data_IF_482674468646
#
_entry.id   IF_482674468646
#
_cell.length_a   1.000
_cell.length_b   1.000
_cell.length_c   1.000
_cell.angle_alpha   90.00
_cell.angle_beta   90.00
_cell.angle_gamma   90.00
#
_symmetry.space_group_name_H-M   'P 1'
#
loop_
_entity.id
_entity.type
_entity.pdbx_description
1 polymer ?
#
# COMPACT_ATOMS: atom_id res chain seq x y z
N UNK A 1 -38.30 5.87 -42.08
CA UNK A 1 -37.48 7.59 -42.50
C UNK A 1 -36.05 7.64 -42.38
N UNK A 2 -35.53 7.73 -42.81
CA UNK A 2 -33.97 6.96 -42.83
C UNK A 2 -33.16 8.48 -41.82
N UNK A 3 -32.94 8.30 -40.35
CA UNK A 3 -32.50 9.47 -39.97
C UNK A 3 -30.98 9.42 -40.58
N UNK A 4 -29.88 9.70 -40.90
CA UNK A 4 -28.83 10.00 -40.86
C UNK A 4 -27.93 10.33 -39.32
N UNK A 5 -27.11 9.92 -38.70
CA UNK A 5 -26.38 10.03 -38.38
C UNK A 5 -25.04 11.13 -38.33
N UNK A 6 -24.97 11.81 -38.40
CA UNK A 6 -23.88 13.04 -38.93
C UNK A 6 -22.98 12.84 -38.07
N UNK A 7 -21.89 12.32 -37.41
CA UNK A 7 -20.78 12.39 -36.94
C UNK A 7 -19.75 13.75 -37.16
N UNK A 8 -20.23 15.03 -36.36
CA UNK A 8 -19.36 15.94 -36.69
C UNK A 8 -17.83 15.15 -36.24
N UNK A 9 -16.93 14.96 -36.84
CA UNK A 9 -15.78 15.17 -36.49
C UNK A 9 -15.21 16.47 -36.04
N UNK A 10 -14.34 16.85 -34.87
CA UNK A 10 -13.96 17.69 -34.49
C UNK A 10 -12.89 17.90 -35.36
N UNK A 11 -12.06 19.67 -35.68
CA UNK A 11 -11.34 20.09 -36.74
C UNK A 11 -9.84 19.16 -35.60
N UNK A 12 -9.31 19.29 -36.48
CA UNK A 12 -7.34 18.63 -36.06
C UNK A 12 -7.36 19.79 -35.12
N UNK A 13 -6.86 19.68 -33.78
CA UNK A 13 -5.75 21.09 -33.14
C UNK A 13 -4.84 21.21 -33.76
N UNK A 14 -4.13 22.89 -33.70
CA UNK A 14 -3.39 23.24 -34.84
C UNK A 14 -2.08 22.71 -33.58
N UNK A 15 -0.92 22.33 -34.60
CA UNK A 15 0.25 21.93 -33.77
C UNK A 15 1.11 22.79 -32.60
N UNK A 16 1.06 21.89 -31.66
CA UNK A 16 1.35 22.99 -30.62
C UNK A 16 0.43 23.69 -29.46
N UNK A 17 -0.98 23.56 -29.86
CA UNK A 17 -1.83 23.40 -28.72
C UNK A 17 -1.58 22.03 -27.73
N UNK A 18 -1.57 22.00 -26.62
CA UNK A 18 -1.90 20.90 -25.10
C UNK A 18 -2.58 20.46 -25.45
N UNK A 19 -2.67 19.08 -25.74
CA UNK A 19 -4.22 18.70 -25.52
C UNK A 19 -4.17 17.80 -24.32
N UNK A 20 -5.48 18.78 -24.14
CA UNK A 20 -6.55 18.45 -22.75
C UNK A 20 -7.16 17.18 -22.23
N UNK A 21 -7.51 16.13 -21.81
CA UNK A 21 -8.21 15.25 -21.84
C UNK A 21 -9.29 15.46 -20.20
N UNK A 22 -10.48 15.21 -20.05
CA UNK A 22 -11.02 15.31 -18.94
C UNK A 22 -12.27 14.23 -18.78
N UNK A 23 -12.53 13.73 -18.04
CA UNK A 23 -13.28 13.20 -17.12
C UNK A 23 -13.79 13.82 -16.12
N UNK A 24 -15.19 13.67 -15.84
CA UNK A 24 -16.43 12.93 -17.08
C UNK A 24 -16.15 13.43 -18.70
N UNK A 25 -16.49 12.97 -19.29
CA UNK A 25 -16.79 13.37 -20.59
C UNK A 25 -18.12 13.82 -21.04
N UNK A 26 -18.77 13.57 -20.53
CA UNK A 26 -20.24 13.80 -20.53
C UNK A 26 -21.06 13.87 -19.63
N UNK A 27 -21.89 14.65 -18.96
CA UNK A 27 -22.47 14.95 -18.14
C UNK A 27 -23.95 15.33 -17.76
N UNK A 28 -24.81 14.96 -17.50
CA UNK A 28 -26.51 15.45 -17.29
C UNK A 28 -27.29 16.33 -16.64
N UNK A 29 -27.93 17.43 -17.33
CA UNK A 29 -28.71 18.50 -16.55
C UNK A 29 -29.41 18.21 -15.38
N UNK A 30 -28.91 18.89 -13.97
CA UNK A 30 -29.77 18.92 -13.35
C UNK A 30 -29.53 20.71 -12.95
N UNK A 31 -30.71 20.90 -11.74
CA UNK A 31 -30.55 22.45 -10.97
C UNK A 31 -29.64 22.59 -10.14
N UNK A 32 -29.19 21.40 -9.55
CA UNK A 32 -27.87 21.95 -8.57
C UNK A 32 -26.53 21.24 -9.01
N UNK A 33 -26.15 21.59 -9.99
CA UNK A 33 -24.63 20.67 -11.23
C UNK A 33 -23.74 21.37 -9.81
N UNK A 34 -23.17 20.20 -9.72
CA UNK A 34 -21.79 19.98 -8.97
C UNK A 34 -21.06 18.99 -9.19
N UNK A 35 -19.93 19.01 -10.23
CA UNK A 35 -19.26 17.46 -10.85
C UNK A 35 -17.89 18.12 -10.18
N UNK A 36 -16.92 17.06 -9.95
CA UNK A 36 -15.52 17.19 -10.08
C UNK A 36 -14.85 16.59 -11.74
N UNK A 37 -13.95 17.65 -12.43
CA UNK A 37 -13.61 17.66 -13.16
C UNK A 37 -11.98 16.87 -13.62
N UNK A 38 -11.34 15.86 -13.51
CA UNK A 38 -10.16 15.32 -13.67
C UNK A 38 -9.32 15.95 -15.29
N UNK A 39 -8.66 16.56 -15.25
CA UNK A 39 -8.06 17.09 -16.34
C UNK A 39 -6.66 16.99 -16.39
N UNK A 40 -6.24 15.87 -17.52
CA UNK A 40 -4.70 15.65 -17.58
C UNK A 40 -4.45 16.16 -19.11
N UNK A 41 -3.39 17.04 -18.51
CA UNK A 41 -2.59 17.40 -19.89
C UNK A 41 -1.78 16.18 -20.30
N UNK A 42 -1.93 15.89 -21.89
CA UNK A 42 -1.09 14.49 -22.45
C UNK A 42 0.24 15.31 -22.75
N UNK A 43 0.75 16.41 -23.58
CA UNK A 43 1.45 16.84 -23.65
C UNK A 43 2.24 17.78 -23.58
N UNK A 44 1.95 18.89 -22.44
CA UNK A 44 2.22 19.94 -21.50
C UNK A 44 2.51 19.59 -20.06
N UNK A 45 3.12 20.51 -19.43
CA UNK A 45 2.97 20.54 -17.78
C UNK A 45 2.47 21.75 -17.19
N UNK A 46 1.77 22.17 -15.65
CA UNK A 46 1.53 23.10 -15.04
C UNK A 46 3.13 23.83 -14.58
N UNK A 47 3.14 24.81 -14.63
CA UNK A 47 4.55 25.79 -13.89
C UNK A 47 4.17 25.59 -12.46
N UNK A 48 3.48 25.61 -11.95
CA UNK A 48 3.31 25.76 -10.38
C UNK A 48 1.33 24.95 -10.68
N UNK A 49 1.13 24.77 -9.20
CA UNK A 49 -0.44 24.34 -8.60
C UNK A 49 -0.91 25.78 -8.83
N UNK A 50 -2.20 25.00 -10.21
CA UNK A 50 -2.70 26.34 -10.76
C UNK A 50 -3.77 26.47 -10.00
N UNK A 51 -4.39 28.00 -9.78
CA UNK A 51 -4.98 28.09 -9.14
C UNK A 51 -6.88 28.47 -9.62
N UNK A 52 -8.02 28.68 -9.34
CA UNK A 52 -9.55 28.10 -9.52
C UNK A 52 -9.35 29.54 -10.87
N UNK A 53 -8.79 30.58 -10.98
CA UNK A 53 -9.19 31.88 -11.72
C UNK A 53 -8.34 31.41 -13.62
N UNK A 54 -7.32 29.87 -12.79
CA UNK A 54 -6.13 29.68 -14.19
C UNK A 54 -7.27 29.02 -15.12
N UNK A 55 -8.68 28.78 -14.80
CA UNK A 55 -9.89 27.82 -15.34
C UNK A 55 -10.75 28.69 -16.05
N UNK A 56 -11.26 28.95 -17.35
CA UNK A 56 -11.99 29.92 -17.61
C UNK A 56 -13.34 28.13 -18.43
N UNK A 57 -14.37 28.63 -17.98
CA UNK A 57 -15.51 28.37 -18.36
C UNK A 57 -16.64 28.09 -20.10
N UNK A 58 -16.65 27.61 -20.76
CA UNK A 58 -18.01 28.19 -21.72
C UNK A 58 -18.64 27.12 -22.20
N UNK A 59 -19.24 27.76 -23.30
CA UNK A 59 -20.25 26.74 -23.96
C UNK A 59 -21.59 26.49 -22.88
N UNK A 60 -21.94 25.44 -22.52
CA UNK A 60 -23.26 25.46 -21.38
C UNK A 60 -22.72 25.34 -19.51
N UNK A 61 -21.50 25.77 -19.72
CA UNK A 61 -20.53 25.71 -18.33
C UNK A 61 -20.60 27.24 -18.28
N UNK A 62 -20.78 28.09 -18.86
CA UNK A 62 -20.61 29.27 -19.04
C UNK A 62 -21.19 29.73 -17.97
N UNK A 63 -20.98 30.56 -17.28
CA UNK A 63 -21.75 31.17 -15.66
C UNK A 63 -21.67 30.07 -14.62
N UNK A 64 -20.79 28.71 -14.48
CA UNK A 64 -20.72 28.07 -13.45
C UNK A 64 -19.45 28.33 -12.55
N UNK A 65 -19.23 28.34 -11.81
CA UNK A 65 -18.39 28.48 -10.94
C UNK A 65 -17.21 27.25 -10.69
N UNK A 66 -15.72 27.77 -10.61
CA UNK A 66 -14.90 26.84 -10.17
C UNK A 66 -14.67 27.02 -8.54
N UNK A 67 -14.70 25.77 -7.89
CA UNK A 67 -14.79 26.22 -5.91
C UNK A 67 -13.48 26.06 -6.26
N UNK A 68 -12.49 24.71 -6.53
CA UNK A 68 -11.42 24.12 -6.06
C UNK A 68 -10.65 23.16 -7.09
N UNK A 69 -9.45 23.76 -7.65
CA UNK A 69 -8.29 23.19 -8.14
C UNK A 69 -7.78 22.37 -7.11
N UNK A 70 -6.98 20.86 -7.08
CA UNK A 70 -6.47 20.23 -6.61
C UNK A 70 -5.75 19.99 -7.85
N UNK A 71 -4.68 20.02 -7.54
CA UNK A 71 -3.36 20.19 -7.78
C UNK A 71 -2.94 18.64 -7.18
N UNK A 72 -2.95 17.55 -8.30
CA UNK A 72 -2.31 15.95 -8.25
C UNK A 72 -0.72 15.90 -8.63
N UNK A 73 -0.23 16.68 -9.84
CA UNK A 73 1.16 15.88 -10.53
C UNK A 73 1.05 17.04 -11.49
N UNK A 74 1.93 17.30 -12.11
CA UNK A 74 2.64 17.81 -13.13
C UNK A 74 2.02 18.04 -14.33
N UNK A 75 0.91 16.78 -14.69
CA UNK A 75 -0.15 17.03 -15.46
C UNK A 75 -1.54 16.90 -15.65
N UNK A 76 -1.25 16.88 -14.09
CA UNK A 76 -3.26 16.17 -13.71
C UNK A 76 -3.67 17.82 -12.44
N UNK A 77 -4.71 17.84 -12.89
CA UNK A 77 -5.86 18.53 -11.79
C UNK A 77 -7.24 17.64 -11.49
N UNK A 78 -7.76 18.27 -10.33
CA UNK A 78 -9.02 17.63 -10.37
C UNK A 78 -9.82 19.07 -9.98
N UNK A 79 -10.63 19.62 -10.96
CA UNK A 79 -11.95 20.73 -10.91
C UNK A 79 -13.23 20.85 -10.77
N UNK A 80 -13.44 21.54 -9.83
CA UNK A 80 -14.54 21.09 -8.80
C UNK A 80 -15.78 21.91 -9.57
N UNK A 81 -16.65 22.13 -10.26
CA UNK A 81 -17.69 23.32 -10.93
C UNK A 81 -19.14 23.21 -10.60
N UNK A 82 -19.49 24.07 -10.07
CA UNK A 82 -20.53 24.28 -9.56
C UNK A 82 -21.76 25.49 -10.15
N UNK A 83 -22.70 24.97 -10.04
CA UNK A 83 -23.98 26.15 -10.62
C UNK A 83 -24.72 25.78 -10.98
N UNK A 84 -25.85 26.61 -11.85
CA UNK A 84 -27.13 26.48 -12.39
C UNK A 84 -26.48 26.04 -14.03
N UNK A 85 -26.21 24.62 -14.26
CA UNK A 85 -26.48 24.11 -15.76
C UNK A 85 -27.11 24.51 -16.86
N UNK A 86 -27.37 24.99 -18.08
CA UNK A 86 -28.67 25.30 -18.54
C UNK A 86 -27.99 24.98 -19.72
N UNK A 87 -28.82 23.98 -20.52
CA UNK A 87 -28.72 23.48 -21.87
C UNK A 87 -28.73 24.70 -22.92
N UNK A 88 -27.78 25.04 -23.48
CA UNK A 88 -28.17 26.04 -24.27
C UNK A 88 -27.24 25.71 -25.80
N UNK A 89 -26.33 24.86 -25.69
CA UNK A 89 -25.34 24.40 -26.86
C UNK A 89 -25.19 23.11 -26.94
N UNK A 90 -25.29 22.13 -25.91
CA UNK A 90 -25.37 20.68 -25.41
C UNK A 90 -23.77 20.35 -25.20
N UNK A 91 -23.12 21.52 -25.20
CA UNK A 91 -21.59 20.78 -24.71
C UNK A 91 -21.29 21.87 -23.94
N UNK A 92 -20.49 21.74 -22.67
CA UNK A 92 -19.79 22.87 -21.94
C UNK A 92 -18.01 22.67 -22.20
N UNK A 93 -17.35 23.31 -22.27
CA UNK A 93 -15.70 23.81 -22.43
C UNK A 93 -15.34 23.95 -21.04
N UNK A 94 -13.83 23.23 -20.80
CA UNK A 94 -13.48 24.28 -19.74
C UNK A 94 -12.03 24.22 -20.34
N UNK A 95 -11.34 25.07 -20.08
CA UNK A 95 -9.89 25.87 -21.02
C UNK A 95 -9.33 26.20 -19.75
N UNK A 96 -7.83 25.48 -20.28
CA UNK A 96 -6.73 25.72 -18.78
C UNK A 96 -5.94 26.85 -19.74
N UNK A 97 -5.98 27.87 -18.85
CA UNK A 97 -5.07 29.52 -19.44
C UNK A 97 -3.45 29.04 -19.41
N UNK A 98 -2.95 29.26 -20.60
CA UNK A 98 -1.50 28.93 -20.84
C UNK A 98 -0.56 29.69 -20.14
N UNK A 99 -0.79 31.05 -19.17
CA UNK A 99 -0.17 31.39 -18.22
C UNK A 99 0.09 30.13 -17.05
N UNK A 100 -0.22 29.17 -17.08
CA UNK A 100 -0.35 28.08 -15.79
C UNK A 100 0.44 27.05 -16.14
N UNK A 101 0.56 27.53 -17.59
CA UNK A 101 1.02 25.77 -18.20
C UNK A 101 2.45 26.53 -19.09
N UNK A 102 3.57 25.00 -18.93
CA UNK A 102 4.97 25.24 -19.50
C UNK A 102 4.71 25.56 -21.46
N UNK A 103 4.46 25.65 -21.52
CA UNK A 103 4.10 25.95 -23.29
C UNK A 103 3.45 26.94 -23.83
N UNK A 104 2.86 27.83 -22.62
CA UNK A 104 2.24 29.38 -23.10
C UNK A 104 1.17 29.17 -23.11
N UNK A 105 0.31 28.07 -24.06
CA UNK A 105 -0.76 28.12 -25.14
C UNK A 105 -2.03 27.81 -23.88
N UNK A 106 -3.01 28.49 -24.12
CA UNK A 106 -4.60 28.05 -23.34
C UNK A 106 -4.58 26.24 -23.96
N UNK A 107 -4.76 25.60 -23.43
CA UNK A 107 -5.60 24.06 -23.35
C UNK A 107 -6.90 23.86 -23.13
N UNK A 108 -8.22 23.53 -23.84
CA UNK A 108 -9.85 22.73 -24.03
C UNK A 108 -9.90 22.49 -24.43
N UNK A 109 -10.59 21.90 -23.45
CA UNK A 109 -11.31 20.67 -23.68
C UNK A 109 -13.12 20.84 -23.79
N UNK A 110 -13.96 19.93 -24.32
CA UNK A 110 -15.41 19.99 -24.60
C UNK A 110 -15.95 18.85 -24.17
N UNK A 111 -16.73 19.13 -23.19
CA UNK A 111 -17.55 17.98 -22.26
C UNK A 111 -19.53 17.91 -22.67
N UNK A 112 -19.78 16.65 -23.18
CA UNK A 112 -21.18 16.30 -23.50
C UNK A 112 -22.08 16.98 -22.48
N UNK A 113 -23.66 17.65 -22.78
CA UNK A 113 -24.13 17.73 -22.07
C UNK A 113 -25.93 17.78 -21.96
N UNK A 114 -26.03 16.36 -21.40
CA UNK A 114 -27.43 15.59 -22.16
C UNK A 114 -28.67 16.29 -20.87
N UNK A 115 -29.88 16.21 -21.31
CA UNK A 115 -31.47 16.37 -20.73
C UNK A 115 -31.90 15.09 -20.23
N UNK A 116 -32.00 15.61 -18.91
CA UNK A 116 -32.56 14.49 -17.81
C UNK A 116 -34.00 14.27 -18.21
N UNK A 117 -34.11 13.13 -18.62
CA UNK A 117 -35.24 12.51 -19.12
C UNK A 117 -36.17 12.09 -18.51
N UNK A 118 -37.74 12.91 -18.27
CA UNK A 118 -38.83 12.54 -17.67
C UNK A 118 -39.79 11.92 -18.37
N UNK A 119 -40.44 10.86 -17.66
CA UNK A 119 -41.60 10.01 -18.38
C UNK A 119 -42.59 10.94 -18.21
N UNK A 120 -43.27 10.54 -19.74
CA UNK A 120 -44.63 11.14 -20.23
C UNK A 120 -45.81 10.44 -19.19
N UNK A 121 -46.55 11.00 -18.33
CA UNK A 121 -47.65 10.46 -17.63
C UNK A 121 -49.01 9.81 -18.00
N UNK A 122 -48.74 9.89 -19.16
CA UNK A 122 -50.24 9.43 -19.88
C UNK A 122 -50.56 8.52 -20.87
N UNK A 123 -49.78 7.32 -20.59
CA UNK A 123 -50.46 6.25 -21.92
C UNK A 123 -50.96 5.29 -20.80
N UNK A 124 -52.72 5.19 -21.14
CA UNK A 124 -53.34 4.51 -21.01
C UNK A 124 -53.88 3.38 -21.50
N UNK A 125 -53.62 2.02 -20.87
CA UNK A 125 -53.32 0.70 -21.52
C UNK A 125 -54.76 -0.13 -21.31
N UNK A 126 -55.69 -0.27 -22.53
CA UNK A 126 -56.27 -1.77 -22.52
C UNK A 126 -55.93 -2.72 -23.11
N UNK A 127 -55.94 -4.00 -21.60
CA UNK A 127 -55.69 -5.19 -22.16
C UNK A 127 -57.25 -6.37 -22.10
N UNK A 128 -57.07 -7.44 -23.45
CA UNK A 128 -56.91 -8.87 -23.01
C UNK A 128 -56.39 -9.27 -24.32
N UNK A 129 -56.21 -10.23 -24.01
CA UNK A 129 -55.69 -11.84 -23.83
C UNK A 129 -54.82 -12.40 -24.40
N UNK A 130 -53.69 -13.47 -24.12
CA UNK A 130 -52.99 -14.37 -24.55
C UNK A 130 -51.94 -15.02 -23.39
N UNK A 131 -51.73 -15.94 -23.78
CA UNK A 131 -51.45 -17.11 -22.14
C UNK A 131 -49.95 -16.33 -21.81
N UNK A 132 -49.34 -16.44 -20.72
CA UNK A 132 -48.55 -16.55 -19.92
C UNK A 132 -47.70 -18.00 -20.22
N UNK A 133 -46.32 -17.56 -21.01
CA UNK A 133 -45.16 -18.32 -20.11
C UNK A 133 -44.63 -17.75 -19.40
N UNK A 134 -44.57 -17.91 -17.91
CA UNK A 134 -43.95 -17.34 -16.89
C UNK A 134 -42.24 -17.57 -16.77
N UNK A 135 -41.32 -17.23 -17.54
CA UNK A 135 -40.43 -16.90 -17.82
C UNK A 135 -39.60 -15.75 -17.82
N UNK A 136 -39.86 -14.79 -16.70
CA UNK A 136 -39.23 -13.47 -16.20
C UNK A 136 -37.60 -13.88 -16.50
N UNK A 137 -37.10 -13.54 -17.82
CA UNK A 137 -35.66 -13.63 -18.13
C UNK A 137 -35.67 -12.08 -17.44
N UNK A 138 -35.17 -11.75 -16.27
CA UNK A 138 -34.32 -10.96 -15.44
C UNK A 138 -32.96 -11.20 -16.40
N UNK A 139 -32.67 -10.18 -17.29
CA UNK A 139 -30.95 -9.70 -17.81
C UNK A 139 -30.31 -9.25 -16.39
N UNK A 140 -29.52 -10.31 -16.14
CA UNK A 140 -28.54 -9.94 -15.19
C UNK A 140 -27.87 -8.99 -15.72
N UNK A 141 -27.53 -7.72 -14.92
CA UNK A 141 -26.70 -6.39 -15.56
C UNK A 141 -25.09 -6.99 -15.61
N UNK A 142 -24.37 -6.33 -16.66
CA UNK A 142 -22.99 -7.00 -17.26
C UNK A 142 -22.22 -5.79 -16.52
N UNK A 143 -21.04 -6.49 -16.52
CA UNK A 143 -20.09 -5.80 -15.90
C UNK A 143 -19.27 -5.09 -16.67
N UNK A 144 -19.34 -3.60 -16.80
CA UNK A 144 -18.80 -2.57 -17.44
C UNK A 144 -17.47 -2.34 -17.73
N UNK A 145 -16.97 -1.81 -16.67
CA UNK A 145 -16.00 -1.92 -16.10
C UNK A 145 -15.63 -2.00 -14.66
N UNK A 146 -14.22 -1.71 -13.82
CA UNK A 146 -13.58 -2.01 -12.71
C UNK A 146 -12.91 -1.08 -11.96
N UNK A 147 -13.35 -0.38 -10.63
CA UNK A 147 -12.33 1.12 -10.32
C UNK A 147 -11.75 0.28 -9.42
N UNK A 148 -10.34 0.68 -8.81
CA UNK A 148 -10.04 0.47 -7.77
C UNK A 148 -10.33 1.84 -6.77
N UNK A 149 -11.14 1.39 -5.48
CA UNK A 149 -11.67 2.32 -4.42
C UNK A 149 -10.52 2.81 -3.62
N UNK A 150 -9.59 1.92 -3.43
CA UNK A 150 -8.80 1.93 -2.27
C UNK A 150 -7.78 1.12 -2.38
N UNK A 151 -6.27 1.10 -2.71
CA UNK A 151 -5.22 0.48 -2.80
C UNK A 151 -5.21 -0.13 -1.90
N UNK A 152 -4.68 -1.65 -1.53
CA UNK A 152 -4.30 -2.69 -0.54
C UNK A 152 -2.97 -1.75 0.26
N UNK A 153 -3.32 -1.97 1.53
CA UNK A 153 -2.45 -1.08 2.92
C UNK A 153 -1.06 -1.20 2.68
N UNK A 154 -0.26 -2.26 2.45
CA UNK A 154 1.00 -2.98 1.43
C UNK A 154 0.95 -2.77 0.24
N UNK A 155 1.80 -1.87 -0.39
CA UNK A 155 2.37 -1.40 -1.71
C UNK A 155 3.69 -1.50 -1.59
N UNK A 156 4.41 -1.80 -0.46
CA UNK A 156 5.84 -1.63 -0.41
C UNK A 156 6.73 -3.15 -0.20
N UNK A 157 6.82 -3.86 -0.76
CA UNK A 157 7.23 -5.35 -0.75
C UNK A 157 9.13 -5.64 -0.79
N UNK A 158 9.43 -7.15 -0.07
CA UNK A 158 10.73 -7.16 -0.18
C UNK A 158 11.11 -8.19 -1.12
N UNK A 159 12.32 -8.51 -2.00
CA UNK A 159 12.04 -9.94 -2.66
C UNK A 159 11.80 -10.85 -1.97
N UNK A 160 11.34 -11.94 -1.83
CA UNK A 160 10.53 -13.02 -1.86
C UNK A 160 9.36 -13.13 -0.79
N UNK A 161 8.77 -11.77 -0.46
CA UNK A 161 7.21 -11.44 -0.04
C UNK A 161 6.29 -11.59 -0.85
N UNK A 162 5.05 -11.91 -0.51
CA UNK A 162 3.72 -12.37 -0.95
C UNK A 162 2.98 -11.65 -0.99
N UNK A 163 2.10 -10.86 -2.03
CA UNK A 163 1.14 -10.38 -2.01
C UNK A 163 -0.13 -10.28 -1.05
N UNK A 164 -0.05 -9.16 -0.59
CA UNK A 164 -1.21 -8.68 0.55
C UNK A 164 -2.33 -7.84 -0.06
N UNK A 165 -3.20 -8.43 0.12
CA UNK A 165 -4.96 -7.68 -0.93
C UNK A 165 -5.43 -6.79 0.45
N UNK A 166 -4.64 -6.86 1.93
CA UNK A 166 -5.86 -6.75 2.73
C UNK A 166 -6.12 -4.74 2.51
N UNK A 167 -6.90 -4.21 2.66
CA UNK A 167 -7.17 -2.54 2.53
C UNK A 167 -7.39 -2.19 0.69
N UNK A 168 -7.31 -3.45 -0.14
CA UNK A 168 -7.74 -3.31 -1.30
C UNK A 168 -9.25 -3.84 -1.38
N UNK A 169 -9.99 -2.05 -1.68
CA UNK A 169 -11.43 -2.16 -2.42
C UNK A 169 -11.46 -1.98 -3.73
N UNK A 170 -12.16 -3.12 -4.49
CA UNK A 170 -12.53 -2.71 -5.92
C UNK A 170 -14.02 -2.40 -6.13
N UNK A 171 -14.18 -1.60 -6.69
CA UNK A 171 -15.47 -1.34 -7.29
C UNK A 171 -15.67 -2.00 -8.76
N UNK A 172 -17.17 -2.94 -8.68
CA UNK A 172 -17.69 -3.21 -10.20
C UNK A 172 -18.79 -2.03 -10.54
N UNK A 173 -18.68 -1.82 -11.92
CA UNK A 173 -19.30 -0.51 -12.28
C UNK A 173 -20.04 -1.60 -13.22
N UNK A 174 -21.41 -1.59 -13.06
CA UNK A 174 -22.61 -2.00 -14.10
C UNK A 174 -23.29 -1.48 -15.14
N UNK A 175 -24.31 -2.40 -15.94
CA UNK A 175 -24.75 -1.54 -17.39
C UNK A 175 -26.12 -1.10 -16.60
N UNK A 176 -26.32 -1.09 -15.84
CA UNK A 176 -27.61 -0.96 -14.94
C UNK A 176 -27.05 0.29 -13.98
N UNK A 177 -25.85 0.81 -13.98
CA UNK A 177 -25.66 2.11 -13.50
C UNK A 177 -25.32 1.51 -11.96
N UNK A 178 -25.80 0.62 -11.24
CA UNK A 178 -25.21 -0.13 -10.15
C UNK A 178 -23.73 -0.47 -9.66
N UNK A 179 -23.70 -0.22 -8.58
CA UNK A 179 -22.33 -0.21 -8.30
C UNK A 179 -21.97 -1.43 -6.76
N UNK A 180 -21.43 -2.55 -6.99
CA UNK A 180 -21.31 -3.51 -5.85
C UNK A 180 -19.59 -3.23 -5.82
N UNK A 181 -19.03 -3.91 -4.44
CA UNK A 181 -18.05 -3.98 -4.26
C UNK A 181 -17.24 -5.57 -4.59
N UNK A 182 -16.57 -5.57 -5.59
CA UNK A 182 -16.05 -7.23 -6.14
C UNK A 182 -15.12 -8.08 -5.11
N UNK A 183 -15.25 -8.97 -4.99
CA UNK A 183 -14.45 -10.18 -3.91
C UNK A 183 -13.41 -10.30 -4.65
N UNK A 184 -12.52 -9.58 -4.41
CA UNK A 184 -10.66 -9.75 -4.72
C UNK A 184 -10.10 -10.74 -3.73
N UNK A 185 -9.62 -11.86 -4.95
CA UNK A 185 -8.73 -13.06 -4.47
C UNK A 185 -7.69 -12.73 -4.90
N UNK A 186 -6.55 -13.55 -4.51
CA UNK A 186 -5.04 -13.71 -5.69
C UNK A 186 -5.47 -14.45 -6.90
N UNK A 187 -6.24 -14.45 -7.07
CA UNK A 187 -6.53 -15.27 -8.35
C UNK A 187 -7.04 -14.47 -9.28
N UNK A 188 -7.95 -13.21 -9.03
CA UNK A 188 -8.13 -12.15 -9.30
C UNK A 188 -6.59 -11.04 -10.54
N UNK A 189 -5.57 -11.81 -9.68
CA UNK A 189 -4.51 -10.74 -9.80
C UNK A 189 -3.51 -11.34 -10.70
N UNK A 190 -2.98 -10.44 -11.73
CA UNK A 190 -1.84 -10.58 -12.08
C UNK A 190 -0.69 -9.87 -12.64
N UNK A 191 0.79 -9.71 -12.60
CA UNK A 191 1.69 -8.53 -13.09
C UNK A 191 2.82 -8.58 -11.79
N UNK A 192 2.09 -9.28 -10.68
CA UNK A 192 3.27 -9.38 -9.30
C UNK A 192 4.04 -10.59 -9.21
N UNK A 193 5.39 -9.97 -9.52
CA UNK A 193 6.76 -10.95 -9.65
C UNK A 193 7.45 -10.30 -8.02
N UNK A 194 7.90 -11.11 -7.32
CA UNK A 194 9.43 -10.23 -5.59
C UNK A 194 10.20 -11.27 -6.39
N UNK A 195 10.14 -11.91 -7.23
CA UNK A 195 11.45 -12.87 -7.26
C UNK A 195 12.63 -11.82 -7.72
N UNK A 196 12.87 -10.26 -8.10
CA UNK A 196 13.23 -9.75 -8.07
C UNK A 196 13.19 -8.09 -7.88
N UNK A 197 14.60 -7.66 -7.59
CA UNK A 197 13.63 -5.98 -7.06
C UNK A 197 13.35 -4.98 -8.32
N UNK A 198 12.17 -4.56 -8.39
CA UNK A 198 11.13 -3.96 -9.54
C UNK A 198 10.52 -2.37 -9.19
N UNK A 199 10.90 -1.38 -8.97
CA UNK A 199 9.92 0.25 -8.33
C UNK A 199 9.10 -0.04 -9.49
N UNK A 200 8.28 0.08 -9.23
CA UNK A 200 6.45 0.64 -9.74
C UNK A 200 6.20 -0.54 -10.52
N UNK A 201 6.08 -1.62 -10.26
CA UNK A 201 5.57 -3.01 -10.82
C UNK A 201 4.27 -3.06 -10.82
N UNK A 202 4.04 -3.22 -12.06
CA UNK A 202 2.60 -3.05 -12.38
C UNK A 202 1.46 -3.94 -11.94
N UNK A 203 0.26 -4.26 -11.08
CA UNK A 203 -0.19 -5.38 -10.23
C UNK A 203 -1.71 -4.97 -11.16
N UNK A 204 -2.21 -5.81 -12.12
CA UNK A 204 -3.36 -5.92 -12.12
C UNK A 204 -4.08 -6.88 -11.69
N UNK A 205 -5.77 -6.31 -11.80
CA UNK A 205 -6.70 -6.68 -11.21
C UNK A 205 -7.51 -6.99 -12.44
N UNK A 206 -7.64 -8.44 -12.68
CA UNK A 206 -8.63 -8.79 -13.68
C UNK A 206 -10.08 -9.18 -12.69
N UNK A 207 -11.21 -9.02 -14.03
CA UNK A 207 -12.45 -9.16 -13.32
C UNK A 207 -13.26 -9.63 -14.65
N UNK A 208 -13.67 -10.95 -15.34
CA UNK A 208 -14.18 -11.08 -16.44
C UNK A 208 -12.80 -10.45 -17.62
N UNK A 209 -13.48 -9.73 -18.63
CA UNK A 209 -12.68 -8.98 -19.44
C UNK A 209 -12.01 -7.41 -18.48
N UNK A 210 -12.59 -6.90 -17.84
CA UNK A 210 -12.16 -6.18 -17.34
C UNK A 210 -10.74 -5.79 -16.63
N UNK A 211 -9.97 -4.72 -16.39
CA UNK A 211 -8.79 -4.80 -16.05
C UNK A 211 -8.49 -3.33 -15.04
N UNK A 212 -7.95 -3.20 -14.19
CA UNK A 212 -7.83 -2.00 -13.53
C UNK A 212 -5.90 -2.16 -12.82
N UNK A 213 -5.26 -1.51 -12.78
CA UNK A 213 -4.05 -1.39 -12.57
C UNK A 213 -3.52 -0.87 -11.31
N UNK A 214 -2.74 -0.97 -10.02
CA UNK A 214 -1.76 -0.02 -9.30
C UNK A 214 -0.67 -0.43 -9.31
N UNK A 215 0.45 0.40 -8.66
CA UNK A 215 1.93 0.24 -8.61
C UNK A 215 1.98 -0.42 -7.04
N UNK A 216 3.10 -1.61 -7.36
CA UNK A 216 4.24 -1.59 -5.80
C UNK A 216 5.09 -1.89 -5.90
N UNK A 217 5.88 -1.64 -5.06
CA UNK A 217 7.75 -1.57 -5.13
C UNK A 217 8.16 -2.47 -4.64
N UNK A 218 8.88 -3.85 -5.54
CA UNK A 218 9.77 -4.67 -4.58
C UNK A 218 10.96 -4.31 -4.47
N UNK A 219 11.42 -4.12 -3.19
CA UNK A 219 12.78 -3.58 -2.70
C UNK A 219 13.70 -4.45 -2.79
N UNK A 220 14.93 -4.50 -3.48
CA UNK A 220 16.26 -5.60 -2.87
C UNK A 220 15.61 -5.10 -1.44
N UNK A 221 16.55 -6.38 -0.47
CA UNK A 221 16.66 -6.03 1.16
C UNK A 221 18.46 -4.85 0.45
N UNK A 222 18.90 -4.91 -0.31
CA UNK A 222 19.56 -3.86 -1.21
C UNK A 222 19.68 -2.56 -1.41
N UNK A 223 18.07 -2.33 -2.03
CA UNK A 223 17.58 -1.37 -2.07
C UNK A 223 17.55 -0.01 -1.01
N UNK A 224 17.62 -0.62 0.33
CA UNK A 224 17.89 0.09 1.73
C UNK A 224 19.15 0.39 1.58
N UNK A 225 20.16 -0.41 1.05
CA UNK A 225 21.48 0.04 1.12
C UNK A 225 21.93 0.89 0.12
N UNK A 226 21.18 1.38 -0.71
CA UNK A 226 21.76 2.97 -2.23
C UNK A 226 21.49 4.52 -1.26
N UNK A 227 21.01 4.35 0.03
CA UNK A 227 20.69 5.67 0.19
C UNK A 227 21.06 5.99 1.40
N UNK A 228 22.34 4.88 2.01
CA UNK A 228 23.71 5.55 3.40
C UNK A 228 24.63 5.05 2.55
N UNK A 229 25.66 5.88 2.89
CA UNK A 229 26.56 5.51 1.86
C UNK A 229 27.83 5.16 3.12
N UNK A 230 29.33 4.96 2.10
CA UNK A 230 30.31 4.62 3.29
C UNK A 230 30.78 5.17 4.54
N UNK A 231 30.40 4.13 5.75
CA UNK A 231 30.13 4.42 6.95
C UNK A 231 29.33 3.54 7.69
N UNK A 232 28.89 2.61 7.28
CA UNK A 232 27.76 1.91 7.76
C UNK A 232 27.85 1.43 9.07
N UNK A 233 28.86 0.84 9.68
CA UNK A 233 29.20 0.31 10.47
C UNK A 233 29.94 1.28 11.77
N UNK A 234 30.09 1.37 12.97
CA UNK A 234 31.15 2.15 13.76
C UNK A 234 32.60 1.58 13.82
N UNK A 235 32.62 0.10 12.85
CA UNK A 235 34.25 -0.39 12.59
C UNK A 235 33.84 -2.17 11.76
N UNK A 236 34.88 -2.24 11.77
CA UNK A 236 34.68 -3.77 11.11
C UNK A 236 34.25 -4.07 10.04
N UNK A 237 34.72 -5.27 10.13
CA UNK A 237 34.40 -6.14 8.26
C UNK A 237 33.56 -7.09 8.33
N UNK A 238 32.56 -7.53 9.39
CA UNK A 238 32.13 -8.53 9.33
C UNK A 238 32.33 -10.12 9.30
N UNK A 239 33.68 -9.76 9.91
CA UNK A 239 34.38 -11.10 9.56
C UNK A 239 34.73 -11.76 11.24
N UNK A 240 34.77 -13.09 11.48
CA UNK A 240 34.84 -13.42 13.10
C UNK A 240 35.55 -12.66 13.88
N UNK A 241 37.12 -12.29 13.32
CA UNK A 241 38.32 -11.86 13.78
C UNK A 241 38.20 -9.97 13.97
N UNK A 242 37.20 -9.69 13.14
CA UNK A 242 36.77 -8.06 13.18
C UNK A 242 35.35 -8.09 13.03
N UNK A 243 34.25 -8.35 13.83
CA UNK A 243 33.21 -7.85 13.93
C UNK A 243 32.77 -6.98 13.02
N UNK A 244 31.53 -6.70 12.50
CA UNK A 244 30.20 -5.21 12.33
C UNK A 244 30.43 -4.88 13.95
N UNK A 245 30.66 -3.34 13.87
CA UNK A 245 30.32 -2.53 15.45
C UNK A 245 29.79 -1.85 15.36
N UNK A 246 28.37 -2.03 16.04
CA UNK A 246 27.08 -1.28 16.05
C UNK A 246 26.82 -0.27 17.68
N UNK A 247 26.87 0.64 17.49
CA UNK A 247 26.75 1.34 18.32
C UNK A 247 25.32 2.82 18.82
N UNK A 248 24.78 2.84 17.42
CA UNK A 248 23.64 3.29 17.28
C UNK A 248 22.37 2.60 16.76
N UNK A 249 21.20 2.65 16.86
CA UNK A 249 19.78 2.17 16.24
C UNK A 249 19.67 1.91 14.78
N UNK A 250 20.56 2.83 14.21
CA UNK A 250 20.81 3.21 12.71
C UNK A 250 21.71 1.50 12.30
N UNK A 251 22.62 1.40 13.11
CA UNK A 251 23.87 1.02 12.70
C UNK A 251 22.78 -0.48 13.25
N UNK A 252 22.48 -0.74 13.99
CA UNK A 252 21.77 -1.98 14.87
C UNK A 252 20.75 -2.51 13.39
N UNK A 253 19.94 -1.62 12.89
CA UNK A 253 19.07 -1.64 11.71
C UNK A 253 19.69 -2.45 10.46
N UNK A 254 21.18 -2.17 10.29
CA UNK A 254 22.03 -2.74 9.26
C UNK A 254 22.13 -4.00 9.22
N UNK A 255 21.78 -4.68 10.62
CA UNK A 255 22.11 -6.27 10.36
C UNK A 255 21.73 -6.86 9.22
N UNK A 256 20.15 -6.22 9.13
CA UNK A 256 18.93 -6.78 7.90
C UNK A 256 20.21 -7.09 6.78
N UNK A 257 21.73 -6.13 6.25
CA UNK A 257 22.18 -6.39 5.39
C UNK A 257 23.19 -7.50 4.95
N UNK A 258 23.72 -8.37 6.31
CA UNK A 258 24.57 -9.61 5.39
C UNK A 258 23.79 -10.15 7.02
N UNK A 259 23.10 -11.03 6.85
CA UNK A 259 22.54 -11.97 7.68
C UNK A 259 23.40 -13.32 7.94
N UNK A 260 25.05 -12.90 7.40
CA UNK A 260 25.75 -14.34 7.57
C UNK A 260 27.00 -13.41 8.18
N UNK A 261 27.06 -12.52 8.32
CA UNK A 261 28.45 -11.59 9.24
C UNK A 261 28.19 -11.91 10.83
N UNK A 262 29.26 -11.31 10.81
CA UNK A 262 29.38 -11.18 12.26
C UNK A 262 29.61 -9.63 13.25
N UNK A 263 28.89 -9.72 14.37
CA UNK A 263 28.25 -8.66 14.75
C UNK A 263 28.43 -8.06 16.56
N UNK A 264 29.11 -6.82 16.67
CA UNK A 264 29.12 -6.88 18.27
C UNK A 264 28.54 -5.63 18.55
N UNK A 265 28.11 -5.43 20.11
CA UNK A 265 27.70 -3.87 20.23
C UNK A 265 29.12 -3.57 21.35
N UNK A 266 28.76 -2.03 20.67
CA UNK A 266 29.79 -1.27 21.15
C UNK A 266 29.37 -0.62 22.17
N UNK A 267 28.00 0.14 22.38
CA UNK A 267 26.79 0.86 23.40
C UNK A 267 25.66 0.72 23.30
N UNK A 268 25.16 1.08 24.73
CA UNK A 268 23.66 0.63 24.84
C UNK A 268 22.94 1.21 23.55
N UNK A 269 22.08 0.80 22.88
CA UNK A 269 21.25 0.65 21.81
C UNK A 269 19.63 1.01 22.81
N UNK A 270 19.15 2.40 22.42
CA UNK A 270 17.88 2.92 22.82
C UNK A 270 17.29 2.73 21.51
N UNK A 271 15.59 2.24 21.19
CA UNK A 271 14.62 2.17 19.82
C UNK A 271 13.72 3.03 20.56
N UNK A 272 13.63 3.74 21.55
CA UNK A 272 12.60 4.22 21.87
C UNK A 272 12.06 5.57 20.48
N UNK A 273 13.06 6.11 20.26
CA UNK A 273 13.32 7.21 19.56
C UNK A 273 12.99 6.82 18.63
N UNK A 274 14.04 6.00 17.74
CA UNK A 274 13.99 5.28 16.29
C UNK A 274 12.86 4.72 15.61
N UNK A 275 12.35 4.07 16.56
CA UNK A 275 10.93 3.50 16.42
C UNK A 275 9.82 4.67 16.13
N UNK A 276 9.86 5.59 16.71
CA UNK A 276 8.72 6.50 16.73
C UNK A 276 8.17 7.26 15.78
N UNK A 277 7.10 7.97 15.74
CA UNK A 277 6.49 8.21 14.57
C UNK A 277 7.39 9.60 13.26
N UNK A 278 8.36 10.20 14.42
CA UNK A 278 9.46 10.71 13.68
C UNK A 278 10.93 10.54 13.48
N UNK A 279 10.82 8.81 14.06
CA UNK A 279 12.06 8.60 13.88
C UNK A 279 12.32 7.64 12.49
N UNK A 280 13.44 7.46 11.97
CA UNK A 280 14.11 7.01 10.99
C UNK A 280 13.60 5.35 10.90
N UNK A 281 13.47 4.83 11.89
CA UNK A 281 13.47 3.40 11.65
C UNK A 281 11.50 3.35 12.53
N UNK A 282 10.34 4.11 11.97
CA UNK A 282 9.19 4.11 11.57
C UNK A 282 8.77 3.42 10.57
N UNK A 283 7.82 2.05 11.08
CA UNK A 283 7.04 1.23 10.37
C UNK A 283 6.00 1.36 10.74
N UNK A 284 4.87 2.64 10.01
CA UNK A 284 3.71 2.48 10.31
C UNK A 284 3.04 1.93 11.62
N UNK A 285 3.60 1.88 12.74
CA UNK A 285 3.10 1.41 14.08
C UNK A 285 3.26 -0.20 14.43
N UNK A 286 4.21 -0.50 13.21
CA UNK A 286 4.68 -2.09 12.77
C UNK A 286 5.81 -2.76 13.62
N UNK A 287 6.40 -1.18 14.10
CA UNK A 287 7.68 -0.89 14.68
C UNK A 287 8.77 -1.95 14.21
N UNK A 288 9.87 -2.70 15.25
CA UNK A 288 11.37 -3.41 14.68
C UNK A 288 10.84 -4.19 13.60
N UNK A 289 11.61 -4.48 12.63
CA UNK A 289 11.37 -5.69 11.50
C UNK A 289 12.04 -6.25 12.13
N UNK A 290 11.77 -7.71 12.23
CA UNK A 290 12.31 -9.11 13.05
C UNK A 290 13.67 -9.34 11.35
N UNK A 291 14.87 -9.73 12.54
CA UNK A 291 16.28 -9.78 11.25
C UNK A 291 15.87 -11.43 11.09
N UNK A 292 15.89 -11.56 9.96
CA UNK A 292 15.39 -12.74 9.19
C UNK A 292 14.61 -13.64 9.04
N UNK A 293 14.12 -13.90 7.76
CA UNK A 293 12.77 -14.36 7.17
C UNK A 293 12.68 -15.86 6.79
N UNK A 294 11.82 -16.36 6.60
CA UNK A 294 11.85 -17.87 6.05
C UNK A 294 13.03 -18.25 4.80
N UNK A 295 13.19 -17.36 3.99
CA UNK A 295 13.83 -17.73 2.52
C UNK A 295 15.13 -17.35 2.79
N UNK A 296 15.68 -16.27 3.91
CA UNK A 296 16.77 -15.24 4.24
C UNK A 296 16.55 -15.31 6.04
N UNK A 297 16.86 -16.82 6.44
CA UNK A 297 17.25 -16.92 7.99
C UNK A 297 18.68 -16.03 8.14
N UNK A 298 18.45 -15.42 9.38
CA UNK A 298 20.23 -15.17 10.09
C UNK A 298 20.90 -16.48 10.33
N UNK A 299 22.18 -16.09 9.39
CA UNK A 299 23.00 -17.22 9.72
C UNK A 299 24.39 -17.10 10.38
N UNK A 300 24.65 -15.73 10.93
CA UNK A 300 25.91 -15.06 11.65
C UNK A 300 26.14 -15.17 12.59
N UNK A 301 26.93 -13.90 13.51
CA UNK A 301 27.02 -14.17 14.77
C UNK A 301 26.65 -13.18 15.48
N UNK A 302 26.16 -12.94 16.57
CA UNK A 302 25.52 -11.23 17.19
C UNK A 302 26.30 -11.53 18.89
N UNK A 303 26.91 -10.81 18.82
CA UNK A 303 27.68 -10.90 20.52
C UNK A 303 26.92 -8.87 21.02
N UNK A 304 25.92 -9.17 22.17
CA UNK A 304 25.89 -8.51 22.56
C UNK A 304 26.65 -7.69 23.97
N UNK A 305 27.79 -8.14 23.99
CA UNK A 305 29.12 -7.65 24.47
C UNK A 305 29.06 -7.06 25.81
N UNK A 306 28.20 -7.62 26.35
CA UNK A 306 27.79 -6.96 27.95
C UNK A 306 27.02 -5.67 27.75
N UNK A 307 26.19 -4.92 26.94
CA UNK A 307 25.58 -4.01 26.66
C UNK A 307 23.77 -4.21 26.44
N UNK A 308 23.21 -3.06 26.31
CA UNK A 308 21.13 -3.34 26.54
C UNK A 308 21.08 -2.62 25.59
N UNK A 309 20.32 -3.28 24.48
CA UNK A 309 19.03 -3.05 23.77
C UNK A 309 17.59 -2.86 24.69
N UNK A 310 17.15 -1.52 24.43
CA UNK A 310 16.12 -0.89 25.36
C UNK A 310 14.72 -0.42 24.19
N UNK A 311 13.53 -0.74 24.76
CA UNK A 311 12.45 -0.29 24.45
C UNK A 311 12.17 -1.06 22.76
N UNK A 312 12.60 -2.09 22.75
CA UNK A 312 11.99 -2.31 21.08
C UNK A 312 10.88 -3.39 21.42
N UNK A 313 10.29 -2.53 20.62
CA UNK A 313 8.56 -2.67 20.29
C UNK A 313 8.75 -3.27 18.45
N UNK A 314 7.37 -4.27 18.74
CA UNK A 314 7.16 -5.38 17.43
C UNK A 314 5.45 -5.50 17.41
N UNK A 315 4.73 -4.98 16.28
CA UNK A 315 3.36 -4.64 16.72
C UNK A 315 2.90 -5.69 15.43
N UNK A 316 2.75 -6.77 15.33
CA UNK A 316 2.59 -7.74 13.75
C UNK A 316 1.46 -8.59 13.99
N UNK A 317 0.05 -8.23 14.89
CA UNK A 317 -0.62 -9.14 15.02
C UNK A 317 -1.43 -10.25 14.57
N UNK A 318 -0.95 -9.42 13.36
CA UNK A 318 -2.09 -10.40 11.91
C UNK A 318 -0.86 -11.14 10.78
N UNK A 319 0.81 -10.57 11.58
CA UNK A 319 1.88 -11.62 10.37
C UNK A 319 1.62 -12.98 11.01
N UNK A 320 1.91 -13.49 9.84
CA UNK A 320 1.60 -15.02 10.34
C UNK A 320 2.63 -16.07 11.24
N UNK A 321 3.91 -15.59 10.78
CA UNK A 321 5.18 -16.34 11.33
C UNK A 321 6.59 -15.65 11.59
N UNK A 322 7.15 -16.02 12.76
CA UNK A 322 8.43 -15.66 12.76
C UNK A 322 9.07 -13.88 13.84
N UNK A 323 8.08 -13.94 15.03
CA UNK A 323 8.26 -12.43 15.16
C UNK A 323 9.04 -12.85 16.50
N UNK A 324 9.97 -11.56 16.73
CA UNK A 324 10.76 -11.60 17.66
C UNK A 324 12.19 -10.53 17.43
N UNK A 325 13.10 -10.31 18.08
CA UNK A 325 14.31 -9.26 17.29
C UNK A 325 15.24 -9.80 16.50
N UNK A 326 15.19 -11.05 16.34
CA UNK A 326 15.36 -12.01 15.41
C UNK A 326 14.12 -12.67 14.84
N UNK A 327 13.70 -12.79 13.72
CA UNK A 327 12.57 -13.47 12.98
C UNK A 327 12.81 -14.99 13.39
N UNK A 328 13.92 -15.24 11.84
CA UNK A 328 14.17 -16.66 11.98
C UNK A 328 15.40 -16.86 11.87
N UNK A 329 16.25 -17.39 12.44
CA UNK A 329 17.31 -17.82 12.59
C UNK A 329 17.72 -19.36 12.33
N UNK A 330 18.63 -19.62 11.62
CA UNK A 330 19.49 -20.71 11.13
C UNK A 330 20.92 -21.25 11.10
N UNK A 331 21.54 -21.79 12.00
CA UNK A 331 23.03 -22.37 12.62
C UNK A 331 23.41 -21.20 13.01
N UNK A 332 22.93 -20.02 13.43
CA UNK A 332 23.57 -18.51 14.08
C UNK A 332 23.63 -18.82 15.32
N UNK A 333 24.77 -17.54 16.02
CA UNK A 333 25.71 -17.57 17.28
C UNK A 333 25.03 -16.52 17.86
N UNK A 334 23.85 -16.54 18.68
CA UNK A 334 23.46 -15.70 19.55
C UNK A 334 24.40 -15.69 21.23
N UNK A 335 24.87 -14.76 21.54
CA UNK A 335 25.68 -14.52 22.78
C UNK A 335 25.45 -13.25 23.71
N UNK A 336 25.58 -12.94 24.43
CA UNK A 336 25.58 -11.96 25.54
C UNK A 336 24.43 -10.97 25.52
N UNK A 337 23.12 -11.09 24.69
CA UNK A 337 22.26 -10.06 24.41
C UNK A 337 21.51 -10.13 25.30
N UNK A 338 21.10 -8.58 25.70
CA UNK A 338 20.31 -7.71 26.68
C UNK A 338 19.34 -6.86 26.06
N UNK A 339 17.73 -7.78 25.86
CA UNK A 339 16.51 -6.96 25.44
C UNK A 339 15.96 -6.49 26.85
N UNK A 340 16.04 -5.05 26.98
CA UNK A 340 15.01 -4.74 28.17
C UNK A 340 13.73 -3.68 27.59
N UNK A 341 12.31 -4.36 28.59
CA UNK A 341 11.64 -3.27 27.93
C UNK A 341 10.96 -3.28 26.64
N UNK A 342 11.19 -5.03 26.15
CA UNK A 342 10.57 -4.81 25.02
C UNK A 342 9.06 -5.16 24.85
N UNK A 343 8.38 -4.59 23.77
CA UNK A 343 6.83 -5.13 23.62
C UNK A 343 6.46 -5.76 22.06
N UNK A 344 6.20 -7.14 22.26
CA UNK A 344 6.36 -8.01 21.51
C UNK A 344 5.10 -8.44 21.26
N UNK A 345 3.92 -7.86 20.41
CA UNK A 345 2.32 -8.54 19.56
C UNK A 345 3.32 -9.45 18.19
N UNK A 346 2.68 -10.72 18.22
CA UNK A 346 2.64 -11.37 16.99
C UNK A 346 1.81 -12.59 16.76
N UNK A 347 1.61 -13.13 15.87
CA UNK A 347 0.96 -14.38 15.99
C UNK A 347 1.04 -15.93 16.18
N UNK A 348 2.05 -16.24 15.08
CA UNK A 348 2.49 -17.64 15.76
C UNK A 348 4.23 -17.46 16.03
N UNK A 349 4.59 -18.48 16.67
CA UNK A 349 6.14 -18.22 16.65
C UNK A 349 6.81 -17.02 17.29
N UNK A 350 6.42 -16.46 18.14
CA UNK A 350 6.52 -15.55 18.85
C UNK A 350 7.50 -15.27 20.03
N UNK A 351 8.65 -15.16 20.14
CA UNK A 351 9.95 -14.91 21.19
C UNK A 351 10.41 -13.48 21.49
N UNK A 352 10.78 -13.21 22.61
CA UNK A 352 11.31 -11.73 22.58
C UNK A 352 12.58 -11.69 22.14
N UNK A 353 13.80 -13.04 21.75
CA UNK A 353 14.45 -12.20 21.13
C UNK A 353 14.31 -13.30 19.86
N UNK A 354 14.40 -14.58 19.54
CA UNK A 354 14.14 -14.78 18.28
C UNK A 354 12.40 -16.23 18.49
N UNK A 355 11.99 -15.44 16.97
CA UNK A 355 10.86 -15.79 16.72
C UNK A 355 10.80 -17.88 16.52
N UNK A 356 11.86 -17.81 15.23
CA UNK A 356 11.55 -19.28 15.09
C UNK A 356 13.47 -19.54 15.06
N UNK A 357 14.16 -20.52 15.63
CA UNK A 357 15.23 -20.98 16.15
C UNK A 357 15.69 -22.42 14.76
N UNK A 358 16.49 -22.84 14.13
CA UNK A 358 16.84 -23.73 13.31
C UNK A 358 18.20 -24.37 13.89
N UNK A 359 18.57 -24.99 14.35
CA UNK A 359 20.15 -25.29 14.91
C UNK A 359 20.67 -24.26 15.45
N UNK A 360 22.30 -23.75 15.71
CA UNK A 360 22.90 -22.61 16.06
C UNK A 360 22.74 -22.80 17.86
N UNK A 361 22.89 -21.55 18.39
CA UNK A 361 23.54 -21.53 19.83
C UNK A 361 22.71 -20.47 20.24
N UNK A 362 21.81 -20.06 21.25
CA UNK A 362 21.75 -18.99 22.41
C UNK A 362 22.26 -19.17 23.45
N UNK A 363 22.93 -18.17 23.89
CA UNK A 363 24.15 -18.84 25.39
C UNK A 363 24.21 -16.41 25.90
N UNK A 364 24.06 -17.31 27.47
CA UNK A 364 24.14 -15.92 28.33
C UNK A 364 23.06 -14.84 27.60
N UNK A 365 22.42 -15.01 27.17
CA UNK A 365 20.80 -14.03 26.73
C UNK A 365 19.75 -14.05 27.70
N UNK A 366 19.54 -12.59 27.78
CA UNK A 366 18.57 -11.75 28.54
C UNK A 366 17.38 -11.12 28.35
N UNK A 367 15.90 -11.55 27.94
CA UNK A 367 14.59 -10.61 27.89
C UNK A 367 13.62 -10.03 29.26
N UNK A 368 13.61 -8.98 29.19
CA UNK A 368 12.76 -8.32 29.76
C UNK A 368 11.35 -7.53 28.83
N UNK A 369 10.39 -7.44 29.55
CA UNK A 369 9.12 -7.00 28.75
C UNK A 369 7.61 -7.79 29.12
N UNK A 370 7.18 -7.21 27.50
CA UNK A 370 6.01 -8.37 27.37
C UNK A 370 5.77 -8.95 26.22
N UNK A 371 5.60 -10.22 26.08
CA UNK A 371 5.75 -11.01 25.00
C UNK A 371 4.20 -11.81 24.53
N UNK A 372 3.41 -11.15 23.88
CA UNK A 372 2.02 -11.59 23.13
C UNK A 372 1.87 -12.07 21.93
N UNK A 373 1.20 -13.51 21.79
CA UNK A 373 0.78 -13.98 20.49
C UNK A 373 0.17 -14.50 20.57
N UNK A 374 -0.95 -14.82 19.25
CA UNK A 374 -2.15 -14.67 18.99
C UNK A 374 -2.66 -16.57 18.46
N UNK A 375 -1.66 -17.76 18.62
CA UNK A 375 -1.85 -18.58 18.37
C UNK A 375 -1.15 -19.36 19.16
N UNK A 376 0.35 -20.49 18.38
CA UNK A 376 1.22 -21.36 18.97
C UNK A 376 2.73 -20.86 19.14
N UNK A 377 3.26 -21.53 19.85
CA UNK A 377 4.51 -21.70 20.37
C UNK A 377 5.24 -19.95 20.68
N UNK A 378 4.57 -19.50 21.98
CA UNK A 378 5.26 -18.72 22.28
C UNK A 378 5.90 -18.43 23.39
N UNK A 379 6.94 -17.89 23.13
CA UNK A 379 8.07 -18.65 24.21
C UNK A 379 9.06 -17.10 24.62
N UNK A 380 8.79 -16.42 26.02
CA UNK A 380 9.44 -15.36 26.59
C UNK A 380 11.01 -15.64 25.78
N UNK A 381 11.80 -16.09 25.58
CA UNK A 381 13.11 -15.81 24.74
C UNK A 381 13.20 -16.54 23.53
N UNK A 382 12.31 -17.42 23.04
CA UNK A 382 12.09 -18.30 22.17
C UNK A 382 11.06 -18.94 21.38
N UNK A 383 10.02 -18.04 20.70
CA UNK A 383 8.96 -18.81 20.17
C UNK A 383 9.09 -20.27 20.01
N UNK A 384 10.01 -20.75 18.78
CA UNK A 384 10.38 -22.06 18.56
C UNK A 384 11.47 -22.39 18.18
N UNK A 385 11.80 -23.93 18.99
CA UNK A 385 13.34 -24.33 19.19
C UNK A 385 13.36 -25.93 17.93
N UNK A 386 14.29 -25.72 17.05
CA UNK A 386 14.24 -27.05 16.13
C UNK A 386 15.62 -27.19 16.13
N UNK A 387 16.34 -27.88 16.73
CA UNK A 387 17.69 -28.79 16.77
C UNK A 387 18.60 -27.73 17.73
N UNK A 388 18.45 -26.46 18.15
CA UNK A 388 19.36 -25.11 18.44
C UNK A 388 19.48 -25.75 20.06
N UNK A 389 20.56 -24.98 20.67
CA UNK A 389 20.96 -25.01 21.99
C UNK A 389 20.66 -24.24 23.00
N UNK A 390 19.71 -23.78 23.83
CA UNK A 390 20.04 -22.63 24.95
C UNK A 390 20.28 -22.64 26.29
N UNK A 391 21.69 -22.33 26.09
CA UNK A 391 22.34 -22.43 27.64
C UNK A 391 23.04 -20.97 27.87
N UNK A 392 22.38 -21.04 29.42
CA UNK A 392 22.20 -19.67 30.64
C UNK A 392 21.31 -18.35 30.17
N UNK A 393 20.40 -18.63 29.48
CA UNK A 393 19.47 -17.46 29.05
C UNK A 393 18.41 -17.84 29.77
N UNK A 394 17.71 -15.94 29.94
CA UNK A 394 16.36 -15.94 30.81
C UNK A 394 15.97 -15.25 30.50
N UNK A 395 14.21 -15.22 30.64
CA UNK A 395 13.47 -15.04 30.76
C UNK A 395 12.66 -13.99 31.30
N UNK A 396 12.57 -12.50 31.61
CA UNK A 396 12.08 -11.95 32.96
C UNK A 396 10.90 -10.87 32.17
N UNK A 397 9.96 -11.89 31.38
CA UNK A 397 8.84 -11.56 30.79
C UNK A 397 7.39 -11.76 31.05
N UNK A 398 6.22 -11.06 30.92
CA UNK A 398 4.82 -11.21 30.70
C UNK A 398 4.81 -12.02 29.61
N UNK A 399 4.14 -13.26 29.63
CA UNK A 399 3.76 -14.31 28.17
C UNK A 399 2.08 -14.19 27.92
N UNK A 400 1.95 -13.37 27.34
CA UNK A 400 -0.07 -13.64 27.06
C UNK A 400 0.05 -14.64 25.54
N UNK A 401 -1.21 -15.05 25.59
CA UNK A 401 -1.42 -16.25 24.60
C UNK A 401 -3.18 -15.84 24.47
N UNK A 402 -3.18 -15.20 23.71
CA UNK A 402 -4.68 -14.85 23.15
C UNK A 402 -6.02 -15.60 22.17
N UNK A 403 -5.29 -16.51 21.84
CA UNK A 403 -6.22 -17.19 20.93
C UNK A 403 -6.68 -18.40 21.13
N UNK A 404 -7.73 -18.81 20.32
CA UNK A 404 -8.90 -19.92 20.68
C UNK A 404 -8.41 -21.32 20.92
N UNK A 405 -7.40 -21.77 20.09
CA UNK A 405 -6.86 -22.68 20.11
C UNK A 405 -5.40 -23.34 20.77
N UNK A 406 -4.94 -24.58 21.33
CA UNK A 406 -4.45 -25.23 22.46
C UNK A 406 -3.18 -24.44 21.64
N UNK A 407 -2.47 -23.30 23.11
CA UNK A 407 -1.61 -22.41 23.03
C UNK A 407 -0.28 -23.14 23.89
N UNK A 408 0.60 -23.55 23.36
CA UNK A 408 2.14 -24.06 23.51
C UNK A 408 2.73 -22.35 24.38
N UNK A 409 2.43 -21.85 25.50
CA UNK A 409 3.22 -20.95 25.52
C UNK A 409 4.06 -21.44 26.95
N UNK A 410 5.37 -20.91 26.88
CA UNK A 410 6.13 -21.32 27.43
C UNK A 410 6.77 -20.10 28.34
N UNK A 411 7.71 -19.86 29.79
CA UNK A 411 8.25 -18.69 30.04
C UNK A 411 9.24 -18.80 29.59
N UNK A 412 9.95 -19.49 28.56
CA UNK A 412 11.46 -19.19 28.18
C UNK A 412 11.71 -19.83 26.42
N UNK A 413 10.52 -20.67 26.45
CA UNK A 413 10.87 -21.63 25.18
C UNK A 413 9.09 -21.86 24.87
N UNK A 414 8.34 -21.31 23.70
CA UNK A 414 6.98 -21.88 23.34
C UNK A 414 7.33 -23.36 23.04
N UNK A 415 6.30 -24.58 23.67
CA UNK A 415 6.05 -26.36 23.29
C UNK A 415 5.91 -26.15 21.97
#
# INVERSE_FOLDING_TARGET
MLLAFIVTMLPPLPAGAAALRVIPHTVVEQDDFNEDFLLTLEDDSFLDAPLPESLSLGGDFEGLNVSEVVYTDSTTVIAKIYGELKHNTGTGTITLAGQALESGADATVAVAVEQKNVPDPDATVIIPEQEDPTGESTVEPELLRIEIASLPDKTRYYVGEELELTGLVVIGIYSDDTEEELPITLDNISGFDSSEAALGQEVMVVCGDQRASFTVDILAQADLMAMAGEGDFAGGSGTEDDPYQIATPEQLALVHRDLTACYELIADIDLEGYLSEEGEGYNEGGGWVPIGSAGNPFQGSFNGNGYVIRNLTINRPEEAHYIGFFGRTEDADLRDIKLENVNVSGHNEVGGLVGYMKEGTIVSCHVSGSVQGGNNRIGGLVGANYGGEIFASSAEVEVTASGELSMSAGGLVGL
#
